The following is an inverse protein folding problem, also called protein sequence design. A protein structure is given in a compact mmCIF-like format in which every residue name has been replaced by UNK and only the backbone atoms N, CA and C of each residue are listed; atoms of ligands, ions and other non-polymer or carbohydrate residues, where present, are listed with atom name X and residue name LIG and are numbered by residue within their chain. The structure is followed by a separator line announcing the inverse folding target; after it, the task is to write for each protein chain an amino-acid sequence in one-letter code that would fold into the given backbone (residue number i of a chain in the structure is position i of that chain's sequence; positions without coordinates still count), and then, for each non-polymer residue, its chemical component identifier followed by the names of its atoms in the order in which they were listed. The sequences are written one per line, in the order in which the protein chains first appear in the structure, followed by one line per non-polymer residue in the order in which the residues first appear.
data_IF_216764488611
#
_entry.id   IF_216764488611
#
_cell.length_a   1.000
_cell.length_b   1.000
_cell.length_c   1.000
_cell.angle_alpha   90.00
_cell.angle_beta   90.00
_cell.angle_gamma   90.00
#
_symmetry.space_group_name_H-M   'P 1'
#
loop_
_entity.id
_entity.type
_entity.pdbx_description
1 polymer ?
#
# COMPACT_ATOMS: atom_id res chain seq x y z
N UNK A 1 -16.12 -50.13 -33.60
CA UNK A 1 -14.59 -50.48 -32.85
C UNK A 1 -14.14 -49.12 -31.90
N UNK A 2 -13.70 -49.28 -31.05
CA UNK A 2 -13.10 -48.64 -30.28
C UNK A 2 -13.36 -47.06 -30.26
N UNK A 3 -13.67 -46.57 -29.06
CA UNK A 3 -13.35 -44.77 -28.19
C UNK A 3 -12.04 -44.96 -27.73
N UNK A 4 -11.17 -44.34 -27.80
CA UNK A 4 -10.31 -43.56 -27.21
C UNK A 4 -10.47 -42.54 -27.10
N UNK A 5 -10.49 -42.37 -25.60
CA UNK A 5 -10.84 -41.08 -24.59
C UNK A 5 -9.65 -41.09 -24.17
N UNK A 6 -8.51 -39.75 -24.62
CA UNK A 6 -7.39 -39.38 -24.04
C UNK A 6 -7.73 -38.11 -23.20
N UNK A 7 -7.74 -38.91 -21.39
CA UNK A 7 -7.70 -38.12 -20.66
C UNK A 7 -6.03 -37.59 -20.40
N UNK A 8 -6.11 -36.19 -20.45
CA UNK A 8 -4.70 -35.56 -20.57
C UNK A 8 -4.91 -34.17 -19.36
N UNK A 9 -4.92 -35.15 -18.01
CA UNK A 9 -4.50 -34.24 -17.05
C UNK A 9 -2.76 -34.37 -16.77
N UNK A 10 -2.19 -33.18 -16.54
CA UNK A 10 -1.14 -32.86 -15.36
C UNK A 10 -0.64 -31.57 -15.79
N UNK A 11 -0.24 -30.71 -14.81
CA UNK A 11 0.74 -29.84 -14.46
C UNK A 11 0.86 -28.60 -15.70
N UNK A 12 0.29 -27.27 -15.49
CA UNK A 12 1.05 -26.50 -15.19
C UNK A 12 0.61 -25.36 -14.25
N UNK A 13 0.88 -26.11 -13.13
CA UNK A 13 1.15 -25.18 -11.54
C UNK A 13 2.42 -24.47 -10.70
N UNK A 14 3.56 -24.05 -11.60
CA UNK A 14 5.01 -24.17 -10.66
C UNK A 14 5.34 -22.63 -10.77
N UNK A 15 5.00 -21.86 -11.54
CA UNK A 15 5.93 -20.93 -11.57
C UNK A 15 5.48 -19.64 -10.78
N UNK A 16 4.71 -19.58 -9.96
CA UNK A 16 4.24 -18.76 -9.30
C UNK A 16 5.10 -19.07 -7.29
N UNK A 17 5.27 -20.64 -7.36
CA UNK A 17 5.84 -20.73 -6.16
C UNK A 17 7.03 -20.01 -5.85
N UNK A 18 8.21 -20.07 -6.84
CA UNK A 18 9.67 -19.76 -6.44
C UNK A 18 9.77 -18.08 -6.70
N UNK A 19 8.94 -17.09 -7.25
CA UNK A 19 8.95 -15.97 -6.81
C UNK A 19 8.50 -15.57 -5.54
N UNK A 20 7.61 -16.22 -4.78
CA UNK A 20 6.77 -16.16 -3.88
C UNK A 20 7.77 -16.64 -2.81
N UNK A 21 8.78 -17.32 -3.18
CA UNK A 21 9.79 -17.77 -2.01
C UNK A 21 11.18 -16.70 -1.88
N UNK A 22 11.40 -16.04 -2.99
CA UNK A 22 12.63 -14.90 -3.06
C UNK A 22 11.68 -13.87 -2.31
N UNK A 23 10.71 -13.39 -2.48
CA UNK A 23 9.69 -12.49 -2.02
C UNK A 23 9.71 -12.73 -0.46
N UNK A 24 9.21 -13.60 -0.29
CA UNK A 24 9.36 -14.00 1.54
C UNK A 24 10.21 -13.68 2.24
N UNK A 25 11.66 -14.03 1.28
CA UNK A 25 13.13 -13.85 2.34
C UNK A 25 13.36 -12.37 2.26
N UNK A 26 12.56 -12.05 1.58
CA UNK A 26 13.38 -10.42 1.23
C UNK A 26 12.76 -9.67 2.11
N UNK A 27 11.02 -9.72 2.07
CA UNK A 27 10.35 -9.13 3.74
C UNK A 27 10.43 -9.64 5.05
N UNK A 28 11.41 -10.58 4.81
CA UNK A 28 11.76 -10.69 6.15
C UNK A 28 13.08 -10.21 7.10
N UNK A 29 13.43 -9.34 5.93
CA UNK A 29 14.76 -8.50 6.70
C UNK A 29 14.00 -7.26 7.32
N UNK A 30 12.39 -7.23 6.35
CA UNK A 30 11.62 -5.64 6.96
C UNK A 30 10.91 -5.59 7.94
N UNK A 31 10.58 -7.12 8.20
CA UNK A 31 9.76 -7.56 8.86
C UNK A 31 9.87 -6.81 10.76
N UNK A 32 10.32 -6.52 11.16
CA UNK A 32 10.67 -5.70 12.45
C UNK A 32 11.52 -4.80 12.14
N UNK A 33 11.62 -3.73 11.10
CA UNK A 33 11.62 -2.80 10.72
C UNK A 33 10.63 -2.01 11.45
N UNK A 34 10.85 -0.72 12.48
CA UNK A 34 10.42 0.14 12.81
C UNK A 34 10.19 1.58 11.71
N UNK A 35 8.25 1.32 11.06
CA UNK A 35 8.45 2.41 10.27
C UNK A 35 7.54 3.40 11.22
N UNK A 36 7.85 4.30 11.97
CA UNK A 36 7.46 4.99 12.96
C UNK A 36 6.10 4.23 13.49
N UNK A 37 5.43 5.44 14.03
CA UNK A 37 4.11 5.32 14.95
C UNK A 37 2.95 5.55 13.66
N UNK A 38 2.07 4.45 13.66
CA UNK A 38 0.63 4.67 12.73
C UNK A 38 -0.21 5.37 13.43
N UNK A 39 -0.71 6.46 12.99
CA UNK A 39 -1.88 7.32 13.79
C UNK A 39 -3.36 7.18 12.43
N UNK A 40 -3.75 6.29 12.63
CA UNK A 40 -5.01 6.18 11.77
C UNK A 40 -6.21 6.96 11.80
N UNK A 41 -6.66 8.15 11.39
CA UNK A 41 -8.26 8.85 11.70
C UNK A 41 -9.26 8.44 10.76
N UNK A 42 -10.33 8.34 10.66
CA UNK A 42 -11.70 8.31 10.21
C UNK A 42 -12.37 10.00 10.46
N UNK A 43 -12.30 10.26 9.50
CA UNK A 43 -12.85 12.13 9.60
C UNK A 43 -13.85 12.20 8.63
N UNK A 44 -14.81 11.07 7.98
CA UNK A 44 -15.81 10.88 7.36
C UNK A 44 -16.63 9.71 7.57
N UNK A 45 -16.63 9.52 8.73
CA UNK A 45 -17.01 7.63 8.98
C UNK A 45 -18.53 7.69 8.85
N UNK A 46 -19.82 8.81 8.29
CA UNK A 46 -20.87 8.88 7.75
C UNK A 46 -20.94 8.23 6.13
N UNK A 47 -19.71 8.61 5.71
CA UNK A 47 -19.64 8.31 4.24
C UNK A 47 -19.93 6.64 4.26
N UNK A 48 -20.29 6.10 3.15
CA UNK A 48 -20.66 4.87 2.58
C UNK A 48 -19.02 4.67 2.05
N UNK A 49 -17.97 5.12 1.58
CA UNK A 49 -16.94 4.96 1.33
C UNK A 49 -16.22 4.45 2.67
N UNK A 50 -16.28 5.47 3.99
CA UNK A 50 -15.67 4.84 5.32
C UNK A 50 -16.22 3.78 5.46
N UNK A 51 -17.60 3.71 5.54
CA UNK A 51 -17.69 2.04 5.94
C UNK A 51 -17.04 0.85 5.18
N UNK A 52 -17.10 0.54 3.72
CA UNK A 52 -16.47 -0.25 2.58
C UNK A 52 -15.30 -0.05 2.92
N UNK A 53 -14.67 1.01 3.28
CA UNK A 53 -12.88 0.98 3.70
C UNK A 53 -13.01 -0.07 5.30
N UNK A 54 -13.58 0.27 6.24
CA UNK A 54 -13.34 -0.63 7.89
C UNK A 54 -13.84 -2.10 7.15
N UNK A 55 -14.50 -2.47 6.41
CA UNK A 55 -14.54 -3.72 6.16
C UNK A 55 -13.91 -4.56 5.23
N UNK A 56 -12.76 -4.01 4.26
CA UNK A 56 -12.11 -4.20 3.77
C UNK A 56 -10.97 -4.04 4.92
N UNK A 57 -10.63 -3.16 5.21
CA UNK A 57 -9.03 -3.10 6.12
C UNK A 57 -9.73 -3.23 7.47
N UNK A 58 -9.56 -3.72 8.80
CA UNK A 58 -10.28 -4.13 9.81
C UNK A 58 -8.81 -3.42 10.68
N UNK A 59 -7.91 -3.88 10.59
CA UNK A 59 -6.88 -3.37 11.29
C UNK A 59 -6.18 -2.55 10.11
N UNK A 60 -6.16 -1.24 10.57
CA UNK A 60 -5.28 0.04 9.46
C UNK A 60 -4.25 -0.09 9.77
N UNK A 61 -3.57 -0.02 11.50
CA UNK A 61 -2.34 0.47 11.69
C UNK A 61 -1.39 -0.60 11.23
N UNK A 62 -1.85 -2.19 11.47
CA UNK A 62 -1.00 -3.35 10.97
C UNK A 62 -1.25 -3.51 9.15
N UNK A 63 -2.37 -3.07 8.82
CA UNK A 63 -2.11 -2.88 7.47
C UNK A 63 -1.44 -2.25 6.59
N UNK A 64 -1.01 -1.02 6.95
CA UNK A 64 -0.31 0.28 6.97
C UNK A 64 0.93 -0.13 7.43
N UNK A 65 1.33 -0.51 8.21
CA UNK A 65 3.03 -0.92 8.61
C UNK A 65 3.36 -2.18 7.81
N UNK A 66 2.56 -3.28 7.52
CA UNK A 66 2.61 -3.84 6.34
C UNK A 66 3.48 -3.63 5.04
N UNK A 67 2.63 -2.24 4.69
CA UNK A 67 2.33 -2.12 3.40
C UNK A 67 3.65 -0.78 3.39
N UNK A 68 4.02 -0.15 4.48
CA UNK A 68 5.33 0.29 4.55
C UNK A 68 6.60 -0.22 4.25
N UNK A 69 6.73 -1.69 5.25
CA UNK A 69 7.05 -2.38 4.65
C UNK A 69 7.52 -2.66 3.78
N UNK A 70 6.54 -3.42 2.92
CA UNK A 70 6.73 -3.79 1.40
C UNK A 70 7.50 -2.77 0.58
N UNK A 71 6.66 -1.65 0.88
CA UNK A 71 7.10 -0.40 -0.08
C UNK A 71 8.55 0.11 0.25
N UNK A 72 9.48 -0.23 1.52
CA UNK A 72 10.64 -0.25 1.43
C UNK A 72 11.34 -1.28 1.19
N UNK A 73 11.29 -2.86 1.39
CA UNK A 73 11.69 -3.40 0.90
C UNK A 73 11.31 -3.61 -1.01
N UNK A 74 10.63 -2.78 -1.55
CA UNK A 74 11.08 -2.15 -2.88
C UNK A 74 12.10 -1.10 -3.41
N UNK A 75 12.31 -0.32 -2.06
CA UNK A 75 13.20 1.00 -2.75
C UNK A 75 14.50 0.58 -2.27
N UNK A 76 14.61 0.21 -1.24
CA UNK A 76 16.30 -0.14 -0.17
C UNK A 76 16.46 -2.11 -0.52
N UNK A 77 17.84 -1.94 -0.52
CA UNK A 77 18.76 -3.41 0.00
C UNK A 77 18.26 -3.93 0.76
N UNK A 78 18.53 -3.22 2.43
CA UNK A 78 18.46 -3.06 3.45
C UNK A 78 17.90 -2.52 4.58
N UNK A 79 17.47 -2.56 6.09
CA UNK A 79 17.38 -2.08 7.07
C UNK A 79 18.29 -1.39 6.96
N UNK A 80 19.52 -1.61 6.93
CA UNK A 80 21.20 -0.27 7.13
C UNK A 80 21.27 0.95 6.16
N UNK A 81 20.59 0.63 5.03
CA UNK A 81 20.47 2.12 3.84
C UNK A 81 20.08 3.29 4.67
N UNK A 82 20.60 4.62 3.99
CA UNK A 82 19.98 6.04 4.42
C UNK A 82 18.80 6.00 3.83
N UNK A 83 17.79 5.59 5.18
CA UNK A 83 16.17 5.91 4.76
C UNK A 83 15.41 7.08 5.68
N UNK A 84 14.73 7.78 5.00
CA UNK A 84 13.97 8.46 5.42
C UNK A 84 13.46 8.28 7.21
N UNK A 85 13.56 9.14 7.97
CA UNK A 85 13.82 8.75 9.66
C UNK A 85 12.33 8.67 9.89
N UNK A 86 11.28 8.59 9.17
CA UNK A 86 10.06 8.39 9.56
C UNK A 86 9.55 8.29 11.34
N UNK A 87 9.38 8.61 12.02
CA UNK A 87 8.95 8.61 13.60
C UNK A 87 7.02 8.42 13.40
N UNK A 88 6.23 9.11 12.76
CA UNK A 88 4.66 9.03 12.92
C UNK A 88 4.35 9.17 11.15
N UNK A 89 3.47 8.56 11.22
CA UNK A 89 2.76 8.54 9.86
C UNK A 89 1.14 8.74 9.84
N UNK A 90 0.55 9.39 10.01
CA UNK A 90 -0.44 10.12 9.79
C UNK A 90 -1.46 9.48 8.86
N UNK A 91 -2.75 8.61 8.55
CA UNK A 91 -3.34 7.74 7.47
C UNK A 91 -4.64 8.89 7.84
N UNK A 92 -5.16 9.51 7.40
CA UNK A 92 -6.85 9.85 7.46
C UNK A 92 -7.35 9.69 6.25
N UNK A 93 -8.78 8.72 6.04
CA UNK A 93 -9.71 8.33 5.48
C UNK A 93 -10.51 10.06 5.86
N UNK A 94 -11.05 10.14 4.40
CA UNK A 94 -11.83 11.50 4.78
C UNK A 94 -12.86 12.03 3.19
N UNK A 95 -13.83 12.61 3.04
CA UNK A 95 -14.74 13.03 1.73
C UNK A 95 -13.89 14.41 1.50
N UNK A 96 -13.70 14.05 0.28
CA UNK A 96 -13.35 14.98 -0.58
C UNK A 96 -13.30 14.57 -2.30
N UNK A 97 -12.92 15.24 -2.90
CA UNK A 97 -13.41 15.52 -4.27
C UNK A 97 -11.46 15.54 -5.21
N UNK A 98 -11.21 14.13 -4.89
CA UNK A 98 -9.98 13.89 -5.44
C UNK A 98 -9.41 12.20 -4.86
N UNK A 99 -7.99 11.46 -5.20
CA UNK A 99 -8.09 10.06 -4.82
C UNK A 99 -7.30 9.92 -3.44
N UNK A 100 -5.80 10.53 -3.32
CA UNK A 100 -5.07 10.47 -2.21
C UNK A 100 -4.29 11.62 -1.95
N UNK A 101 -3.60 12.25 -1.48
CA UNK A 101 -2.08 13.02 -1.08
C UNK A 101 -1.63 12.56 0.11
N UNK A 102 -0.05 12.93 -0.21
CA UNK A 102 0.78 12.86 0.94
C UNK A 102 1.52 14.08 1.32
N UNK A 103 1.56 14.67 2.55
CA UNK A 103 1.42 15.60 2.69
C UNK A 103 3.07 15.87 4.37
N UNK A 104 3.71 16.83 4.47
CA UNK A 104 4.67 16.85 5.30
C UNK A 104 5.88 16.29 4.75
N UNK A 105 6.81 16.31 6.02
CA UNK A 105 8.47 15.69 5.58
C UNK A 105 8.76 14.69 7.30
N UNK A 106 9.52 13.69 6.74
CA UNK A 106 10.16 13.11 8.04
C UNK A 106 10.40 14.20 8.55
N UNK A 107 10.29 14.07 10.05
CA UNK A 107 10.21 13.08 11.09
C UNK A 107 8.11 12.72 10.96
N UNK A 108 7.71 13.09 10.64
CA UNK A 108 6.00 13.65 10.31
C UNK A 108 5.36 13.63 8.83
N UNK A 109 4.76 12.47 8.68
CA UNK A 109 4.41 12.15 7.45
C UNK A 109 2.70 12.13 7.40
N UNK A 110 2.00 12.75 6.53
CA UNK A 110 0.44 12.63 6.42
C UNK A 110 0.25 12.07 5.26
N UNK A 111 -1.05 11.29 5.21
CA UNK A 111 -1.32 10.55 4.01
C UNK A 111 -2.91 10.93 4.24
N UNK A 112 -3.38 11.46 3.42
CA UNK A 112 -4.65 11.37 2.63
C UNK A 112 -5.40 10.39 2.03
N UNK A 113 -6.34 9.47 2.33
CA UNK A 113 -7.52 9.06 1.31
C UNK A 113 -8.55 9.33 0.82
N UNK A 114 -9.28 9.62 -0.02
CA UNK A 114 -10.53 10.15 -0.34
C UNK A 114 -11.89 8.78 0.05
N UNK A 115 -12.47 8.99 0.59
CA UNK A 115 -13.89 8.04 0.43
C UNK A 115 -14.63 8.11 -0.38
N UNK A 116 -15.07 9.19 -1.23
CA UNK A 116 -15.39 9.10 -2.15
C UNK A 116 -14.84 8.44 -3.27
N UNK A 117 -13.24 8.01 -3.32
CA UNK A 117 -12.13 7.41 -4.52
C UNK A 117 -13.02 6.19 -3.79
N UNK A 118 -12.89 5.71 -2.62
CA UNK A 118 -12.93 4.59 -2.17
C UNK A 118 -14.77 3.91 -2.19
N UNK A 119 -15.42 4.46 -2.55
CA UNK A 119 -16.75 4.25 -3.17
C UNK A 119 -17.00 4.12 -4.45
N UNK A 120 -16.03 4.87 -4.88
CA UNK A 120 -16.35 4.88 -6.56
C UNK A 120 -15.39 3.36 -7.07
N UNK A 121 -14.67 3.63 -6.41
CA UNK A 121 -13.95 1.97 -6.63
C UNK A 121 -14.61 1.06 -6.49
N UNK A 122 -15.51 0.78 -5.53
CA UNK A 122 -16.07 -0.50 -5.26
C UNK A 122 -17.50 -0.46 -5.81
N UNK A 123 -18.05 0.42 -6.84
CA UNK A 123 -19.18 0.49 -7.73
C UNK A 123 -19.66 -0.88 -8.59
N UNK A 124 -18.97 -1.67 -8.67
CA UNK A 124 -18.67 -3.06 -9.49
C UNK A 124 -19.39 -3.89 -8.28
N UNK A 125 -18.89 -3.31 -7.12
CA UNK A 125 -18.90 -4.86 -5.75
C UNK A 125 -17.76 -5.76 -5.70
N UNK A 126 -16.85 -5.82 -6.17
CA UNK A 126 -15.68 -6.30 -6.28
C UNK A 126 -14.72 -5.62 -5.12
N UNK A 127 -14.68 -6.59 -4.35
CA UNK A 127 -13.82 -6.30 -2.75
C UNK A 127 -12.41 -6.71 -3.61
N UNK A 128 -12.04 -7.24 -4.70
CA UNK A 128 -10.65 -7.57 -4.65
C UNK A 128 -9.87 -6.69 -5.85
N UNK A 129 -10.33 -6.30 -6.48
CA UNK A 129 -10.53 -5.02 -6.89
C UNK A 129 -9.81 -3.92 -6.29
N UNK A 130 -10.83 -3.41 -5.72
CA UNK A 130 -11.04 -2.46 -4.13
C UNK A 130 -9.44 -2.78 -3.57
N UNK A 131 -9.45 -3.86 -2.93
CA UNK A 131 -8.39 -4.02 -2.58
C UNK A 131 -7.20 -3.95 -3.41
N UNK A 132 -6.90 -4.24 -4.28
CA UNK A 132 -5.48 -3.87 -4.95
C UNK A 132 -5.77 -2.49 -5.31
N UNK A 133 -6.95 -1.80 -5.61
CA UNK A 133 -6.37 -0.01 -5.51
C UNK A 133 -6.50 0.46 -4.39
N UNK A 134 -6.53 0.16 -3.49
CA UNK A 134 -6.32 0.75 -2.17
C UNK A 134 -5.09 0.52 -1.81
N UNK A 135 -4.69 -0.51 -1.99
CA UNK A 135 -2.95 -1.00 -1.94
C UNK A 135 -2.35 -0.21 -2.39
N UNK A 136 -2.32 0.12 -3.98
CA UNK A 136 -1.77 0.86 -4.96
C UNK A 136 -1.61 2.06 -4.53
N UNK A 137 -2.83 3.04 -4.40
CA UNK A 137 -3.16 4.41 -3.71
C UNK A 137 -1.93 4.87 -2.25
N UNK A 138 -1.93 3.79 -1.36
CA UNK A 138 -0.86 3.91 -0.34
C UNK A 138 -0.01 3.27 -0.62
N UNK A 139 0.46 2.34 -1.73
CA UNK A 139 2.14 2.37 -1.68
C UNK A 139 2.38 3.33 -2.77
N UNK A 140 1.33 4.00 -3.20
CA UNK A 140 1.93 5.37 -3.95
C UNK A 140 2.41 6.52 -2.96
N UNK A 141 1.84 6.85 -2.07
CA UNK A 141 2.22 7.76 -1.11
C UNK A 141 3.18 7.36 -0.17
N UNK A 142 3.33 5.93 0.64
CA UNK A 142 4.45 5.45 0.64
C UNK A 142 5.45 5.96 0.47
N UNK A 143 5.66 5.64 -1.27
CA UNK A 143 6.93 5.84 -2.06
C UNK A 143 7.04 7.39 -1.80
N UNK A 144 6.63 8.34 -1.79
CA UNK A 144 6.58 9.49 -1.83
C UNK A 144 7.36 10.12 -0.64
N UNK A 145 6.42 9.25 0.16
CA UNK A 145 7.06 9.20 1.97
C UNK A 145 8.53 8.63 2.06
N UNK A 146 9.13 7.39 1.91
CA UNK A 146 10.27 6.98 1.99
C UNK A 146 11.25 7.22 0.74
N UNK A 147 10.91 8.31 -0.25
CA UNK A 147 11.92 8.27 -1.46
C UNK A 147 12.74 9.51 -0.52
N UNK A 148 13.74 9.74 -1.25
CA UNK A 148 14.84 10.73 -1.18
C UNK A 148 14.59 11.72 -2.21
N UNK A 149 14.55 12.77 -1.43
CA UNK A 149 14.37 13.90 -1.93
C UNK A 149 15.61 14.50 -2.90
N UNK A 150 15.25 15.19 -3.49
CA UNK A 150 17.12 15.64 -4.05
C UNK A 150 17.47 16.90 -3.35
N UNK A 151 18.67 16.71 -2.51
CA UNK A 151 18.69 17.87 -1.62
C UNK A 151 19.45 18.76 -2.34
N UNK A 152 18.93 20.23 -2.62
CA UNK A 152 20.01 21.25 -2.75
C UNK A 152 19.89 21.85 -4.61
N UNK A 153 18.49 21.25 -5.34
CA UNK A 153 18.27 21.15 -6.63
C UNK A 153 17.38 22.73 -7.10
N UNK A 154 16.89 23.66 -6.13
CA UNK A 154 16.27 24.69 -6.30
C UNK A 154 14.69 24.48 -6.03
N UNK A 155 14.03 25.63 -5.72
CA UNK A 155 12.37 24.98 -5.54
C UNK A 155 11.55 25.33 -6.81
N UNK A 156 10.72 24.13 -7.27
CA UNK A 156 9.78 23.81 -8.19
C UNK A 156 8.47 24.81 -8.53
N UNK A 157 8.70 26.53 -8.32
CA UNK A 157 7.78 27.20 -8.09
C UNK A 157 8.16 28.32 -8.26
N UNK A 158 9.34 29.00 -8.75
CA UNK A 158 9.08 30.28 -9.52
C UNK A 158 8.74 30.53 -10.95
N UNK A 159 7.83 30.38 -10.74
CA UNK A 159 7.24 31.21 -12.76
C UNK A 159 6.37 32.35 -12.29
#
# INVERSE_FOLDING_TARGET
MKKTLILLTVALFTVSAFSQRGNRKELAKWKDYNVGKIVFKDASPETKGAQIYHAIIPDPDAYISEQARRVLNTLYFSPEDSIPGIKQLNYTIKDYNGISAKGGQPPVVGIEYSTRWIERSFADGDTAKLHFETKGVLFHELTHAYQLEPQGIGNYGNN
#
